data_IF_933095002401
#
_entry.id   IF_933095002401
#
_cell.length_a   1.000
_cell.length_b   1.000
_cell.length_c   1.000
_cell.angle_alpha   90.00
_cell.angle_beta   90.00
_cell.angle_gamma   90.00
#
_symmetry.space_group_name_H-M   'P 1'
#
loop_
_entity.id
_entity.type
_entity.pdbx_description
1 polymer ?
#
# COMPACT_ATOMS: atom_id res chain seq x y z
N UNK A 1 -0.03 1.74 13.36
CA UNK A 1 0.40 2.58 11.98
C UNK A 1 2.23 2.99 12.23
N UNK A 2 2.76 1.98 11.77
CA UNK A 2 4.19 2.28 12.27
C UNK A 2 5.14 3.11 11.31
N UNK A 3 5.60 4.14 10.99
CA UNK A 3 6.56 5.11 10.57
C UNK A 3 8.06 4.77 10.36
N UNK A 4 8.41 4.74 9.27
CA UNK A 4 7.79 5.34 8.19
C UNK A 4 6.93 4.54 7.19
N UNK A 5 6.86 4.90 6.10
CA UNK A 5 5.32 3.97 5.12
C UNK A 5 6.05 3.89 3.47
N UNK A 6 5.40 2.43 3.63
CA UNK A 6 5.46 2.23 1.68
C UNK A 6 4.02 2.59 1.32
N UNK A 7 3.74 3.00 0.47
CA UNK A 7 2.55 3.53 0.01
C UNK A 7 2.11 2.70 -1.31
N UNK A 8 1.38 2.13 -0.52
CA UNK A 8 0.25 1.25 -2.08
C UNK A 8 -0.80 1.70 -2.76
N UNK A 9 -0.45 1.73 -4.49
CA UNK A 9 -1.26 2.39 -5.21
C UNK A 9 -2.30 1.49 -6.03
N UNK A 10 -2.09 0.06 -5.59
CA UNK A 10 -2.11 -0.94 -6.90
C UNK A 10 -2.44 -0.89 -8.08
N UNK A 11 -3.36 -1.28 -9.09
CA UNK A 11 -3.64 -1.11 -10.44
C UNK A 11 -4.15 0.19 -10.57
N UNK A 12 -4.65 1.34 -9.58
CA UNK A 12 -5.64 2.72 -9.73
C UNK A 12 -4.99 3.68 -11.18
N UNK A 13 -5.75 4.30 -11.59
CA UNK A 13 -5.42 5.21 -12.68
C UNK A 13 -5.97 6.57 -12.68
N UNK A 14 -6.85 6.65 -11.34
CA UNK A 14 -7.52 8.10 -10.77
C UNK A 14 -6.92 8.64 -9.79
N UNK A 15 -6.31 9.68 -9.88
CA UNK A 15 -6.41 10.49 -8.82
C UNK A 15 -6.90 10.62 -7.67
N UNK A 16 -8.35 10.61 -8.08
CA UNK A 16 -8.98 10.71 -7.18
C UNK A 16 -9.51 9.97 -6.17
N UNK A 17 -9.02 8.75 -6.15
CA UNK A 17 -8.80 7.57 -5.55
C UNK A 17 -7.72 7.46 -4.58
N UNK A 18 -6.60 8.15 -4.91
CA UNK A 18 -5.62 7.78 -4.31
C UNK A 18 -5.44 9.10 -3.13
N UNK A 19 -6.54 10.04 -2.85
CA UNK A 19 -6.26 11.13 -1.74
C UNK A 19 -5.88 10.65 -0.25
N UNK A 20 -6.01 9.49 -0.16
CA UNK A 20 -5.32 8.82 1.00
C UNK A 20 -3.75 8.90 1.09
N UNK A 21 -3.05 8.03 -0.05
CA UNK A 21 -1.87 8.58 -0.38
C UNK A 21 -1.43 9.85 -0.77
N UNK A 22 -2.00 10.42 -1.51
CA UNK A 22 -1.46 12.08 -1.85
C UNK A 22 -1.50 12.71 -0.37
N UNK A 23 -2.81 12.62 -0.03
CA UNK A 23 -2.77 13.32 1.57
C UNK A 23 -1.24 13.12 2.82
N UNK A 24 -0.72 11.62 2.56
CA UNK A 24 -0.03 11.05 3.74
C UNK A 24 1.73 11.56 3.08
N UNK A 25 1.50 12.02 1.45
CA UNK A 25 2.60 12.29 0.94
C UNK A 25 2.81 14.33 0.68
N UNK A 26 1.66 14.60 1.16
CA UNK A 26 1.70 16.05 1.36
C UNK A 26 1.48 16.54 2.60
N UNK A 27 0.66 15.85 3.63
CA UNK A 27 1.29 16.33 5.17
C UNK A 27 2.16 15.36 5.97
N UNK A 28 2.62 14.31 5.70
CA UNK A 28 3.39 13.34 6.23
C UNK A 28 4.60 12.97 5.29
N UNK A 29 4.92 13.64 4.77
CA UNK A 29 6.13 13.68 3.25
C UNK A 29 7.31 13.12 4.14
N UNK A 30 8.08 13.15 5.05
CA UNK A 30 9.08 12.58 5.57
C UNK A 30 9.22 11.47 6.34
N UNK A 31 7.83 10.79 6.41
CA UNK A 31 7.31 9.12 6.62
C UNK A 31 6.91 8.46 5.71
N UNK A 32 7.05 9.07 4.35
CA UNK A 32 6.49 8.61 3.02
C UNK A 32 7.89 8.06 2.45
N UNK A 33 8.75 6.64 2.59
CA UNK A 33 9.80 6.62 2.19
C UNK A 33 9.95 5.73 0.54
N UNK A 34 8.82 5.19 -0.15
CA UNK A 34 8.28 4.78 -1.00
C UNK A 34 6.85 4.44 -1.24
N UNK A 35 6.80 4.56 -2.77
CA UNK A 35 5.11 3.90 -3.35
C UNK A 35 5.32 2.54 -3.84
N UNK A 36 4.41 1.98 -4.12
CA UNK A 36 4.33 0.45 -4.94
C UNK A 36 3.09 0.09 -6.11
N UNK A 37 3.04 -0.25 -7.02
CA UNK A 37 1.90 -0.06 -7.96
C UNK A 37 1.86 -1.82 -8.59
N UNK A 38 0.39 -2.21 -9.03
CA UNK A 38 0.70 -3.35 -9.44
C UNK A 38 0.41 -2.99 -11.09
N UNK A 39 0.50 -3.61 -11.96
CA UNK A 39 0.74 -3.42 -13.29
C UNK A 39 -0.68 -2.66 -13.90
N UNK A 40 -0.45 -1.87 -14.64
CA UNK A 40 -1.51 -1.06 -15.39
C UNK A 40 -1.57 -0.14 -14.40
N UNK A 41 -1.24 0.58 -12.70
CA UNK A 41 -1.49 1.32 -11.93
C UNK A 41 -0.73 2.66 -12.87
N UNK A 42 -1.41 4.03 -12.99
CA UNK A 42 -0.76 5.53 -13.46
C UNK A 42 -0.31 6.46 -12.59
N UNK A 43 -0.72 6.04 -10.89
CA UNK A 43 -0.55 7.18 -9.98
C UNK A 43 0.78 7.27 -9.71
N UNK A 44 1.18 8.59 -9.63
CA UNK A 44 2.30 8.83 -9.27
C UNK A 44 2.85 9.71 -8.36
N UNK A 45 3.26 9.30 -6.93
CA UNK A 45 3.58 10.30 -5.74
C UNK A 45 4.78 11.09 -6.22
N UNK A 46 5.56 10.71 -6.87
CA UNK A 46 7.18 11.19 -7.12
C UNK A 46 7.79 10.51 -6.23
N UNK A 47 7.43 9.26 -4.99
CA UNK A 47 8.48 8.44 -4.79
C UNK A 47 8.95 7.38 -5.33
N UNK A 48 9.98 7.07 -4.41
CA UNK A 48 10.94 5.83 -5.35
C UNK A 48 10.00 4.91 -5.29
N UNK A 49 10.24 3.91 -6.42
CA UNK A 49 9.42 2.51 -6.68
C UNK A 49 9.85 1.67 -5.99
N UNK A 50 9.12 0.71 -4.95
CA UNK A 50 9.65 -0.41 -4.47
C UNK A 50 8.97 -1.49 -4.06
N UNK A 51 9.78 -2.58 -3.67
CA UNK A 51 8.85 -3.58 -3.31
C UNK A 51 8.53 -3.71 -2.08
N UNK A 52 7.86 -5.14 -1.50
CA UNK A 52 7.84 -4.43 0.29
C UNK A 52 8.81 -4.86 0.99
N UNK A 53 9.86 -5.87 0.05
CA UNK A 53 11.14 -6.12 0.56
C UNK A 53 12.18 -5.17 0.83
N UNK A 54 12.29 -4.43 -0.11
CA UNK A 54 13.34 -3.37 -0.15
C UNK A 54 12.83 -2.46 0.16
N UNK A 55 11.39 -1.72 0.77
CA UNK A 55 10.76 -1.21 1.29
C UNK A 55 11.09 -1.22 2.87
N UNK A 56 10.95 -2.65 3.09
CA UNK A 56 11.29 -3.22 4.79
C UNK A 56 12.97 -3.02 4.57
N UNK A 57 13.72 -3.25 4.06
CA UNK A 57 15.27 -3.37 4.05
C UNK A 57 15.36 -1.95 4.05
N UNK A 58 14.64 -0.26 3.36
CA UNK A 58 15.18 0.70 3.61
C UNK A 58 14.08 1.73 4.79
N UNK A 59 13.99 0.84 5.90
CA UNK A 59 13.42 0.83 6.82
C UNK A 59 11.75 1.37 7.26
N UNK A 60 10.88 1.15 6.42
CA UNK A 60 9.64 0.69 6.28
C UNK A 60 9.27 -0.13 7.42
N UNK A 61 7.62 0.54 7.91
CA UNK A 61 7.38 -0.14 9.18
C UNK A 61 5.91 -0.65 8.57
N UNK A 62 5.15 -0.01 7.69
CA UNK A 62 3.86 -0.02 7.35
C UNK A 62 3.65 0.02 5.59
N UNK A 63 3.29 -0.97 5.57
CA UNK A 63 2.89 -0.61 4.11
C UNK A 63 1.04 -0.61 3.82
N UNK A 64 1.09 0.78 3.31
CA UNK A 64 -0.66 1.46 3.70
C UNK A 64 -1.34 1.40 2.16
N UNK A 65 -2.67 0.68 2.00
CA UNK A 65 -3.25 1.09 1.18
C UNK A 65 -3.80 2.30 0.93
N UNK A 66 -3.03 3.44 -0.04
CA UNK A 66 -3.21 4.57 0.14
C UNK A 66 -4.59 5.01 -1.53
N UNK A 67 -4.75 3.89 -1.88
CA UNK A 67 -5.85 3.60 -2.95
C UNK A 67 -7.39 2.90 -2.55
N UNK A 68 -8.49 3.53 -3.00
CA UNK A 68 -10.11 3.35 -3.38
C UNK A 68 -10.12 2.60 -4.15
N UNK A 69 -10.16 1.30 -4.39
CA UNK A 69 -10.49 0.16 -5.90
C UNK A 69 -11.95 0.52 -5.80
N UNK A 70 -11.91 -0.05 -6.80
CA UNK A 70 -13.46 -0.21 -7.67
C UNK A 70 -14.13 -0.68 -6.99
N UNK A 71 -15.61 -0.45 -6.46
CA UNK A 71 -16.23 -0.87 -5.85
C UNK A 71 -15.91 -1.38 -3.97
N UNK A 72 -14.89 -0.56 -3.70
CA UNK A 72 -14.42 -0.19 -2.08
C UNK A 72 -14.07 -1.80 -1.44
N UNK A 73 -13.88 -2.79 -2.58
CA UNK A 73 -13.46 -3.68 -1.50
C UNK A 73 -11.57 -4.73 -2.22
N UNK A 74 -11.17 -5.11 -1.40
CA UNK A 74 -9.65 -5.20 -1.38
C UNK A 74 -9.82 -6.55 -2.58
N UNK A 75 -9.31 -6.35 -4.07
CA UNK A 75 -9.15 -7.33 -5.19
C UNK A 75 -8.45 -8.60 -4.90
N UNK A 76 -8.97 -9.85 -4.64
CA UNK A 76 -8.22 -10.94 -4.74
C UNK A 76 -7.08 -10.65 -5.12
N UNK A 77 -6.86 -10.11 -6.39
CA UNK A 77 -5.10 -10.25 -6.91
C UNK A 77 -4.26 -9.40 -6.28
N UNK A 78 -4.49 -8.64 -5.19
CA UNK A 78 -3.80 -7.90 -4.44
C UNK A 78 -3.08 -8.32 -3.79
N UNK A 79 -3.44 -9.94 -2.86
CA UNK A 79 -3.31 -10.84 -1.85
C UNK A 79 -1.27 -11.05 -1.95
N UNK A 80 -1.04 -11.54 -2.87
CA UNK A 80 -0.01 -11.91 -3.19
C UNK A 80 1.40 -10.69 -2.93
N UNK A 81 0.83 -9.32 -3.12
CA UNK A 81 1.39 -8.12 -2.28
C UNK A 81 1.28 -8.22 -1.18
N UNK A 82 0.23 -7.95 -0.43
CA UNK A 82 -0.18 -7.47 0.62
C UNK A 82 1.11 -9.12 1.52
N UNK A 83 0.24 -9.91 0.98
CA UNK A 83 1.19 -11.70 1.58
C UNK A 83 2.61 -10.83 1.48
N UNK A 84 3.36 -10.95 0.65
CA UNK A 84 4.82 -10.36 0.88
C UNK A 84 5.08 -9.04 1.53
N UNK A 85 4.31 -8.62 1.92
CA UNK A 85 4.42 -7.24 2.93
C UNK A 85 4.64 -7.29 4.25
N UNK A 86 3.58 -8.37 4.55
CA UNK A 86 3.70 -9.22 5.95
C UNK A 86 4.97 -9.89 6.07
N UNK A 87 5.29 -10.82 4.96
CA UNK A 87 6.74 -11.87 5.19
C UNK A 87 7.61 -11.11 4.98
N UNK A 88 7.73 -10.29 4.81
CA UNK A 88 9.08 -8.81 4.85
C UNK A 88 9.14 -7.98 6.32
N UNK A 89 7.64 -8.36 6.88
CA UNK A 89 7.92 -7.59 8.33
C UNK A 89 7.26 -6.29 8.34
N UNK A 90 6.37 -6.15 7.34
CA UNK A 90 5.64 -4.91 6.95
C UNK A 90 3.92 -4.96 7.91
N UNK A 91 3.46 -4.30 8.17
CA UNK A 91 2.21 -3.83 8.95
C UNK A 91 1.26 -3.16 7.95
N UNK A 92 0.02 -3.89 7.21
CA UNK A 92 -0.23 -3.81 6.68
C UNK A 92 -2.03 -2.57 7.09
N UNK A 93 -2.02 -1.40 6.81
CA UNK A 93 -2.71 -0.75 7.21
C UNK A 93 -3.77 -0.44 6.17
N UNK A 94 -5.15 -0.23 6.53
CA UNK A 94 -6.04 -0.27 5.00
C UNK A 94 -7.14 1.10 6.02
N UNK A 95 -7.74 2.11 5.34
CA UNK A 95 -8.80 2.43 5.37
C UNK A 95 -10.28 2.27 5.04
N UNK A 96 -9.78 0.68 3.94
CA UNK A 96 -11.00 0.15 3.71
C UNK A 96 -11.91 -0.43 4.59
N UNK A 97 -13.66 -0.67 4.01
CA UNK A 97 -14.70 -1.27 4.38
C UNK A 97 -14.71 -2.70 4.41
N UNK A 98 -13.66 -3.47 3.68
CA UNK A 98 -13.31 -4.67 3.38
C UNK A 98 -12.32 -4.89 4.83
N UNK A 99 -12.46 -6.21 5.91
CA UNK A 99 -11.60 -6.04 6.61
C UNK A 99 -10.26 -7.03 6.21
N UNK A 100 -9.70 -6.78 6.49
CA UNK A 100 -8.04 -7.31 5.81
C UNK A 100 -8.06 -9.21 6.06
N UNK A 101 -8.69 -9.50 7.15
CA UNK A 101 -9.09 -10.93 7.43
C UNK A 101 -9.65 -11.72 5.88
N UNK A 102 -10.41 -10.78 4.97
CA UNK A 102 -11.21 -11.60 4.36
C UNK A 102 -9.99 -11.98 3.16
N UNK A 103 -8.91 -10.96 3.03
CA UNK A 103 -8.05 -11.55 2.34
C UNK A 103 -7.34 -13.19 1.92
N UNK A 104 -7.84 -14.28 1.25
CA UNK A 104 -7.05 -15.11 1.72
C UNK A 104 -5.81 -15.18 1.47
N UNK A 105 -4.94 -16.05 2.99
CA UNK A 105 -3.19 -16.26 3.01
C UNK A 105 -3.11 -14.86 3.85
N UNK A 106 -3.64 -13.87 4.17
CA UNK A 106 -2.90 -12.70 5.15
C UNK A 106 -3.02 -12.66 6.23
N UNK A 107 -4.22 -14.03 6.72
CA UNK A 107 -3.97 -13.72 8.03
C UNK A 107 -3.07 -14.59 8.88
N UNK A 108 -2.76 -15.61 7.95
CA UNK A 108 -1.79 -16.35 7.91
C UNK A 108 -0.08 -16.22 7.75
N UNK A 109 -0.20 -15.00 7.44
CA UNK A 109 1.38 -14.80 6.75
C UNK A 109 2.18 -13.93 8.32
#
# INVERSE_FOLDING_TARGET
MHMPYLLFLGEETNPLKAKTAFGLRDWSAPDCIGQTRLPGGSIDLGLPEMDPAAAAAAGARSLVIGVTPVGGRIPAHWGPLLVAAVEAGLDIVSGLHTPLESVPGLASA
#
